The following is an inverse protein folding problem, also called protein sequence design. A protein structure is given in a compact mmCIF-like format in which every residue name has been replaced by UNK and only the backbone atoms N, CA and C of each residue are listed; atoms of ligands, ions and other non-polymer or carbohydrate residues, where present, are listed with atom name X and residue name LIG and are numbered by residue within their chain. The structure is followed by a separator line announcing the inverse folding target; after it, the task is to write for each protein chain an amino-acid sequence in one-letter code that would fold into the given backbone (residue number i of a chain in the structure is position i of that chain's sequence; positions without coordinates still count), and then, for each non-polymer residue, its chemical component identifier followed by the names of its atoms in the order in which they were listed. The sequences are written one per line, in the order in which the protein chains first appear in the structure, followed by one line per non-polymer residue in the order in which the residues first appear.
data_IF_895369111506
#
_entry.id   IF_895369111506
#
_cell.length_a   1.000
_cell.length_b   1.000
_cell.length_c   1.000
_cell.angle_alpha   90.00
_cell.angle_beta   90.00
_cell.angle_gamma   90.00
#
_symmetry.space_group_name_H-M   'P 1'
#
loop_
_entity.id
_entity.type
_entity.pdbx_description
1 polymer ?
#
# COMPACT_ATOMS: atom_id res chain seq x y z
N UNK A 1 -15.23 59.19 -1.21
CA UNK A 1 -14.42 57.59 -2.44
C UNK A 1 -13.14 57.26 -2.71
N UNK A 2 -13.01 56.43 -1.64
CA UNK A 2 -12.21 55.30 -1.96
C UNK A 2 -12.54 53.66 -1.48
N UNK A 3 -12.68 53.17 -1.94
CA UNK A 3 -12.51 51.48 -1.81
C UNK A 3 -11.44 51.04 -0.99
N UNK A 4 -11.55 50.02 -0.18
CA UNK A 4 -10.49 49.69 -0.12
C UNK A 4 -10.26 47.75 -0.64
N UNK A 5 -9.98 47.56 -0.98
CA UNK A 5 -9.02 45.98 -2.01
C UNK A 5 -9.59 45.54 -0.95
N UNK A 6 -10.77 44.20 -1.19
CA UNK A 6 -10.45 42.58 -0.41
C UNK A 6 -9.22 42.12 -1.01
N UNK A 7 -9.03 41.22 -0.02
CA UNK A 7 -7.92 40.10 -0.70
C UNK A 7 -8.84 38.97 -0.76
N UNK A 8 -9.18 38.52 -1.89
CA UNK A 8 -9.66 36.79 -2.08
C UNK A 8 -8.68 35.89 -1.47
N UNK A 9 -8.47 35.50 -0.49
CA UNK A 9 -7.81 34.54 -0.13
C UNK A 9 -7.97 33.21 -1.27
N UNK A 10 -7.58 32.80 -1.58
CA UNK A 10 -8.55 31.73 -2.49
C UNK A 10 -7.87 30.37 -1.53
N UNK A 11 -8.34 29.67 -0.90
CA UNK A 11 -8.00 28.23 -0.09
C UNK A 11 -8.48 27.65 -1.36
N UNK A 12 -7.44 26.74 -2.20
CA UNK A 12 -7.61 25.40 -2.72
C UNK A 12 -7.27 24.77 -1.68
N UNK A 13 -8.55 24.25 -0.44
CA UNK A 13 -8.45 23.36 0.12
C UNK A 13 -7.99 21.51 -0.84
N UNK A 14 -7.06 21.33 -1.00
CA UNK A 14 -6.88 20.05 -1.74
C UNK A 14 -7.25 18.91 -0.60
N UNK A 15 -8.19 18.29 -0.36
CA UNK A 15 -9.00 17.41 0.35
C UNK A 15 -7.58 16.42 0.00
N UNK A 16 -6.88 15.89 0.88
CA UNK A 16 -6.29 14.73 1.20
C UNK A 16 -7.26 13.91 2.11
N UNK A 17 -7.08 12.60 0.95
CA UNK A 17 -7.96 12.10 1.52
C UNK A 17 -7.76 10.87 3.06
N UNK A 18 -8.58 11.08 3.63
CA UNK A 18 -8.57 10.38 4.74
C UNK A 18 -8.01 8.73 4.78
N UNK A 19 -6.98 8.58 5.56
CA UNK A 19 -6.15 7.01 5.25
C UNK A 19 -7.56 6.27 5.57
N UNK A 20 -7.32 5.41 5.17
CA UNK A 20 -8.41 4.31 5.50
C UNK A 20 -7.65 3.66 6.95
N UNK A 21 -8.68 3.44 7.45
CA UNK A 21 -8.72 2.74 9.08
C UNK A 21 -7.30 1.29 8.82
N UNK A 22 -6.85 1.19 10.08
CA UNK A 22 -5.76 0.25 9.55
C UNK A 22 -6.21 -1.30 9.79
N UNK A 23 -5.75 -2.07 8.82
CA UNK A 23 -6.11 -3.60 9.01
C UNK A 23 -6.63 -3.86 10.79
N UNK A 24 -7.71 -4.46 10.99
CA UNK A 24 -7.95 -5.46 12.26
C UNK A 24 -8.66 -7.08 11.81
N UNK A 25 -7.55 -7.76 12.59
CA UNK A 25 -7.79 -9.25 12.26
C UNK A 25 -9.29 -9.25 12.75
N UNK A 26 -9.43 -8.83 14.04
CA UNK A 26 -10.74 -9.62 14.86
C UNK A 26 -11.98 -8.49 14.07
N UNK A 27 -12.15 -7.38 13.43
CA UNK A 27 -12.75 -7.27 12.51
C UNK A 27 -13.51 -8.02 10.88
N UNK A 28 -12.21 -8.44 10.90
CA UNK A 28 -12.69 -9.68 9.66
C UNK A 28 -12.75 -11.20 10.04
N UNK A 29 -13.07 -11.94 11.18
CA UNK A 29 -13.36 -12.65 11.99
C UNK A 29 -14.31 -13.79 11.32
N UNK A 30 -15.39 -13.11 10.57
CA UNK A 30 -16.39 -14.10 10.26
C UNK A 30 -16.29 -13.68 8.07
N UNK A 31 -15.45 -12.69 7.34
CA UNK A 31 -15.30 -12.87 6.25
C UNK A 31 -14.93 -14.13 5.38
N UNK A 32 -14.89 -15.45 6.46
CA UNK A 32 -14.31 -16.52 5.45
C UNK A 32 -12.93 -17.06 5.08
N UNK A 33 -12.21 -15.33 5.07
CA UNK A 33 -10.91 -15.78 4.82
C UNK A 33 -9.83 -15.92 5.87
N UNK A 34 -8.89 -16.55 5.30
CA UNK A 34 -7.56 -16.89 5.85
C UNK A 34 -6.75 -14.76 5.93
N UNK A 35 -6.33 -14.91 7.07
CA UNK A 35 -5.87 -13.14 6.59
C UNK A 35 -4.25 -13.92 6.69
N UNK A 36 -3.36 -13.15 5.81
CA UNK A 36 -1.38 -13.71 6.20
C UNK A 36 -1.08 -12.44 5.91
N UNK A 37 -0.37 -11.77 7.04
CA UNK A 37 0.79 -10.73 7.13
C UNK A 37 2.05 -10.92 6.67
N UNK A 38 2.48 -11.00 5.49
CA UNK A 38 3.69 -11.00 4.88
C UNK A 38 4.85 -9.61 5.29
N UNK A 39 5.48 -9.59 5.73
CA UNK A 39 6.18 -8.91 6.11
C UNK A 39 7.81 -8.89 5.49
N UNK A 40 8.70 -7.99 4.60
CA UNK A 40 9.83 -8.22 4.47
C UNK A 40 10.55 -6.83 4.09
N UNK A 41 12.00 -7.12 4.75
CA UNK A 41 12.91 -6.19 4.91
C UNK A 41 14.08 -5.89 3.95
N UNK A 42 15.19 -5.45 4.13
CA UNK A 42 16.52 -5.72 3.27
C UNK A 42 17.06 -6.64 3.35
N UNK A 43 16.56 -7.60 2.67
CA UNK A 43 17.39 -8.83 2.03
C UNK A 43 17.07 -9.31 0.23
N UNK A 44 18.15 -9.66 0.14
CA UNK A 44 18.47 -10.42 -1.54
C UNK A 44 16.58 -11.17 -1.52
N UNK A 45 16.54 -11.75 -0.38
CA UNK A 45 15.43 -13.13 -0.52
C UNK A 45 14.32 -12.20 -1.05
N UNK A 46 13.71 -11.14 -0.77
CA UNK A 46 12.65 -9.73 -1.09
C UNK A 46 12.16 -10.02 -2.34
N UNK A 47 12.98 -10.56 -3.51
CA UNK A 47 12.98 -10.49 -4.76
C UNK A 47 12.24 -11.73 -5.16
N UNK A 48 12.00 -12.74 -4.09
CA UNK A 48 11.26 -13.99 -4.48
C UNK A 48 9.96 -13.41 -3.98
N UNK A 49 9.81 -12.69 -3.57
CA UNK A 49 8.42 -11.91 -3.11
C UNK A 49 7.13 -12.27 -4.32
N UNK A 50 7.26 -12.12 -5.34
CA UNK A 50 6.19 -11.66 -6.14
C UNK A 50 5.72 -13.69 -6.82
N UNK A 51 6.91 -14.58 -6.33
CA UNK A 51 6.74 -15.81 -6.29
C UNK A 51 5.80 -16.69 -5.18
N UNK A 52 6.34 -16.05 -4.35
CA UNK A 52 5.32 -16.22 -3.29
C UNK A 52 4.14 -16.00 -2.70
N UNK A 53 3.57 -14.88 -3.56
CA UNK A 53 2.56 -14.32 -3.58
C UNK A 53 1.54 -14.85 -4.87
N UNK A 54 2.32 -15.32 -6.07
CA UNK A 54 1.60 -16.14 -7.22
C UNK A 54 1.26 -17.74 -6.66
N UNK A 55 2.19 -18.08 -5.85
CA UNK A 55 1.35 -19.60 -4.81
C UNK A 55 0.59 -19.36 -4.32
N UNK A 56 0.60 -18.61 -3.93
CA UNK A 56 0.11 -18.08 -2.77
C UNK A 56 -1.87 -17.37 -3.48
N UNK A 57 -1.58 -17.33 -4.05
CA UNK A 57 -3.09 -16.92 -5.01
C UNK A 57 -3.52 -18.21 -5.50
N UNK A 58 -3.56 -19.19 -5.57
CA UNK A 58 -4.29 -20.36 -6.16
C UNK A 58 -5.46 -20.80 -4.62
N UNK A 59 -5.05 -19.78 -3.49
CA UNK A 59 -5.98 -19.85 -2.65
C UNK A 59 -7.15 -19.40 -2.49
N UNK A 60 -8.11 -19.00 -2.98
CA UNK A 60 -9.31 -18.64 -3.30
C UNK A 60 -9.79 -17.79 -1.81
N UNK A 61 -9.37 -18.37 -0.40
CA UNK A 61 -9.99 -17.48 0.79
C UNK A 61 -8.77 -16.98 1.46
N UNK A 62 -7.96 -16.50 0.86
CA UNK A 62 -6.49 -16.20 1.40
C UNK A 62 -6.49 -14.61 0.98
N UNK A 63 -6.33 -13.85 1.91
CA UNK A 63 -6.25 -12.35 1.92
C UNK A 63 -4.69 -12.14 2.62
N UNK A 64 -4.24 -11.42 1.77
CA UNK A 64 -2.49 -10.90 1.94
C UNK A 64 -2.27 -9.50 2.54
N UNK A 65 -1.90 -9.10 3.21
CA UNK A 65 -1.30 -8.04 3.34
C UNK A 65 0.53 -8.03 3.49
N UNK A 66 0.61 -7.30 2.30
CA UNK A 66 1.71 -6.95 1.99
C UNK A 66 2.78 -5.85 2.82
N UNK A 67 3.82 -5.91 3.33
CA UNK A 67 4.51 -4.53 4.52
C UNK A 67 5.78 -5.03 4.08
N UNK A 68 6.38 -4.00 3.45
CA UNK A 68 7.76 -3.68 3.14
C UNK A 68 8.18 -2.40 3.66
N UNK A 69 9.90 -2.57 4.41
CA UNK A 69 10.72 -1.58 4.46
C UNK A 69 11.21 -0.58 3.22
N UNK A 70 11.27 0.49 3.22
CA UNK A 70 11.99 0.90 2.26
C UNK A 70 13.09 0.05 1.33
N UNK A 71 13.74 -0.30 1.98
CA UNK A 71 14.89 -0.86 1.93
C UNK A 71 14.50 -2.30 0.96
N UNK A 72 13.35 -2.88 1.32
CA UNK A 72 12.79 -4.06 0.61
C UNK A 72 12.30 -3.69 -0.79
N UNK A 73 11.97 -2.34 -0.56
CA UNK A 73 11.10 -1.86 -2.05
C UNK A 73 11.85 -1.92 -3.62
N UNK A 74 13.62 -1.69 -2.86
CA UNK A 74 14.81 -1.22 -3.42
C UNK A 74 15.01 -2.78 -4.55
N UNK A 75 15.28 -3.71 -4.06
CA UNK A 75 14.82 -4.97 -4.37
C UNK A 75 13.96 -5.68 -5.12
N UNK A 76 12.73 -5.58 -5.18
CA UNK A 76 11.45 -5.27 -5.70
C UNK A 76 11.74 -4.37 -7.03
N UNK A 77 12.62 -3.36 -6.84
CA UNK A 77 12.34 -2.42 -8.39
C UNK A 77 13.48 -2.34 -9.33
N UNK A 78 14.53 -3.45 -8.71
CA UNK A 78 15.67 -4.21 -10.20
C UNK A 78 15.17 -5.35 -10.50
N UNK A 79 13.84 -6.08 -10.51
CA UNK A 79 13.20 -6.95 -11.42
C UNK A 79 12.12 -6.30 -12.53
N UNK A 80 12.01 -5.42 -12.79
CA UNK A 80 11.30 -4.52 -13.46
C UNK A 80 12.23 -3.87 -14.98
N UNK A 81 13.22 -4.40 -15.28
CA UNK A 81 14.34 -3.84 -16.17
C UNK A 81 14.00 -5.08 -17.48
N UNK A 82 13.33 -5.85 -18.06
CA UNK A 82 13.58 -5.94 -19.28
C UNK A 82 11.98 -6.61 -19.98
N UNK A 83 11.15 -5.17 -20.39
CA UNK A 83 9.83 -5.79 -21.51
C UNK A 83 10.39 -4.48 -22.35
N UNK A 84 11.16 -4.58 -23.50
CA UNK A 84 10.86 -4.11 -24.51
C UNK A 84 11.19 -4.99 -26.20
#
# INVERSE_FOLDING_TARGET
MLQMNHPEHNDHHTQTPNPPPPFTASSHAADGKKHLLLAASGSVATIKIPAILRALSTHANLSIILILTKAATNFLAGSRQNSR
#
